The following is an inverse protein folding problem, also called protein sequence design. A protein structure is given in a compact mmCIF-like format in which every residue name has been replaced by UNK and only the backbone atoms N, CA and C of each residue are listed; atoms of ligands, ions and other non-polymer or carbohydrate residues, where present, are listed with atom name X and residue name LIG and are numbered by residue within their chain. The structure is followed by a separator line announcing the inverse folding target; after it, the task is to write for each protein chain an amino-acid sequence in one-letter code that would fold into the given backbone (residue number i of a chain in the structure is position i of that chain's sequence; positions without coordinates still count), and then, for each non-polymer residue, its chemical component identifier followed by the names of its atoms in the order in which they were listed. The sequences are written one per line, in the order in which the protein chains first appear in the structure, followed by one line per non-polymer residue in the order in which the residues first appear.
data_IF_300318305969
#
_entry.id   IF_300318305969
#
_cell.length_a   1.000
_cell.length_b   1.000
_cell.length_c   1.000
_cell.angle_alpha   90.00
_cell.angle_beta   90.00
_cell.angle_gamma   90.00
#
_symmetry.space_group_name_H-M   'P 1'
#
loop_
_entity.id
_entity.type
_entity.pdbx_description
1 polymer ?
#
# COMPACT_ATOMS: atom_id res chain seq x y z
N UNK A 1 1.26 -25.75 15.15
CA UNK A 1 0.42 -24.93 13.80
C UNK A 1 -0.72 -24.88 14.43
N UNK A 2 -1.74 -23.75 13.72
CA UNK A 2 -2.95 -23.55 13.76
C UNK A 2 -4.22 -24.54 13.59
N UNK A 3 -4.98 -24.93 14.81
CA UNK A 3 -5.61 -26.37 13.93
C UNK A 3 -6.57 -25.89 13.15
N UNK A 4 -6.37 -26.57 11.95
CA UNK A 4 -7.56 -26.83 10.70
C UNK A 4 -6.77 -26.03 9.27
N UNK A 5 -5.21 -26.00 9.95
CA UNK A 5 -4.71 -25.58 8.60
C UNK A 5 -4.26 -26.94 8.00
N UNK A 6 -3.98 -27.59 8.49
CA UNK A 6 -3.72 -29.23 7.40
C UNK A 6 -5.10 -28.71 6.30
N UNK A 7 -6.53 -28.68 6.63
CA UNK A 7 -7.25 -29.07 5.30
C UNK A 7 -7.44 -27.90 4.81
N UNK A 8 -6.62 -26.61 4.82
CA UNK A 8 -6.47 -25.88 3.60
C UNK A 8 -5.53 -25.53 2.91
N UNK A 9 -5.60 -25.80 2.05
CA UNK A 9 -4.74 -25.37 0.50
C UNK A 9 -4.09 -23.66 0.99
N UNK A 10 -2.99 -23.91 1.27
CA UNK A 10 -2.03 -22.69 1.27
C UNK A 10 -1.62 -21.85 0.16
N UNK A 11 -1.66 -21.31 -0.79
CA UNK A 11 -1.14 -20.80 -1.98
C UNK A 11 -0.04 -19.58 -2.00
N UNK A 12 1.67 -19.80 -1.66
CA UNK A 12 2.23 -18.99 -1.52
C UNK A 12 2.64 -17.87 -2.70
N UNK A 13 2.72 -16.88 -2.04
CA UNK A 13 2.86 -15.90 -3.20
C UNK A 13 4.49 -14.81 -2.80
N UNK A 14 5.27 -14.79 -3.88
CA UNK A 14 6.63 -13.79 -3.60
C UNK A 14 6.15 -12.36 -3.53
N UNK A 15 6.95 -11.76 -3.16
CA UNK A 15 7.21 -10.11 -2.91
C UNK A 15 6.49 -9.69 -4.10
N UNK A 16 5.31 -8.85 -4.26
CA UNK A 16 5.20 -7.86 -5.52
C UNK A 16 5.71 -6.17 -5.11
N UNK A 17 6.31 -5.94 -5.86
CA UNK A 17 6.78 -4.34 -6.24
C UNK A 17 6.18 -3.69 -7.58
N UNK A 18 6.84 -2.35 -7.40
CA UNK A 18 6.11 -1.80 -8.52
C UNK A 18 7.23 -1.60 -9.42
N UNK A 19 7.12 -2.25 -10.72
CA UNK A 19 8.20 -2.61 -11.91
C UNK A 19 8.02 -1.45 -12.53
N UNK A 20 9.35 -0.12 -12.50
CA UNK A 20 9.29 0.61 -13.31
C UNK A 20 9.46 0.57 -14.85
N UNK A 21 9.85 -0.64 -15.31
CA UNK A 21 10.12 -0.51 -16.73
C UNK A 21 8.55 -1.32 -17.45
N UNK A 22 7.88 -1.98 -16.47
CA UNK A 22 6.43 -2.24 -16.68
C UNK A 22 5.19 -0.95 -16.15
N UNK A 23 5.28 -0.27 -15.91
CA UNK A 23 4.52 0.48 -15.22
C UNK A 23 3.11 0.03 -14.29
N UNK A 24 3.76 -0.77 -13.62
CA UNK A 24 2.24 -1.63 -12.50
C UNK A 24 3.34 -2.51 -11.84
N UNK A 25 2.05 -3.51 -10.84
CA UNK A 25 2.97 -4.04 -10.28
C UNK A 25 3.38 -5.42 -10.38
N UNK A 26 4.44 -6.18 -10.62
CA UNK A 26 5.03 -7.30 -10.59
C UNK A 26 5.07 -8.53 -9.67
N UNK A 27 6.25 -9.60 -9.57
CA UNK A 27 6.57 -10.34 -9.08
C UNK A 27 8.40 -9.50 -8.58
N UNK A 28 8.90 -9.55 -7.41
CA UNK A 28 10.20 -8.71 -7.82
C UNK A 28 10.81 -9.91 -7.76
N UNK A 29 12.06 -9.26 -8.69
CA UNK A 29 13.54 -10.03 -9.23
C UNK A 29 14.83 -9.34 -8.46
N UNK A 30 15.44 -10.65 -7.50
CA UNK A 30 16.43 -9.98 -6.90
C UNK A 30 17.61 -9.30 -8.21
N UNK A 31 17.74 -10.18 -9.72
CA UNK A 31 18.61 -10.02 -10.27
C UNK A 31 18.32 -8.85 -11.30
N UNK A 32 17.27 -7.64 -10.95
CA UNK A 32 17.41 -6.69 -11.78
C UNK A 32 16.58 -5.79 -10.55
N UNK A 33 16.68 -5.77 -9.00
CA UNK A 33 16.13 -4.95 -8.07
C UNK A 33 16.16 -3.55 -8.27
N UNK A 34 16.83 -3.01 -8.81
CA UNK A 34 16.84 -1.19 -9.57
C UNK A 34 15.93 -0.98 -10.23
N UNK A 35 14.79 -2.09 -10.75
CA UNK A 35 14.01 -1.76 -11.71
C UNK A 35 12.96 -1.61 -11.01
N UNK A 36 12.78 -2.35 -9.58
CA UNK A 36 11.40 -2.01 -8.92
C UNK A 36 11.42 -1.12 -7.89
N UNK A 37 10.64 -0.41 -7.47
CA UNK A 37 10.13 0.55 -6.49
C UNK A 37 9.61 -0.04 -5.17
N UNK A 38 9.70 0.02 -4.28
CA UNK A 38 9.36 -0.02 -2.62
C UNK A 38 8.03 0.72 -2.14
N UNK A 39 6.87 0.90 -2.17
CA UNK A 39 6.20 2.16 -1.37
C UNK A 39 6.05 1.26 -0.27
N UNK A 40 6.78 1.29 0.99
CA UNK A 40 6.12 1.33 2.38
C UNK A 40 4.75 2.31 2.43
N UNK A 41 3.87 1.82 3.63
CA UNK A 41 3.36 2.26 4.65
C UNK A 41 3.42 3.69 4.42
N UNK A 42 4.92 4.09 5.25
CA UNK A 42 5.54 5.20 5.91
C UNK A 42 5.85 5.87 4.68
N UNK A 43 6.08 5.81 3.79
CA UNK A 43 6.12 6.40 1.98
C UNK A 43 4.64 7.05 1.22
N UNK A 44 3.85 5.99 1.65
CA UNK A 44 2.52 6.82 1.37
C UNK A 44 1.66 8.03 2.37
N UNK A 45 2.11 7.65 3.48
CA UNK A 45 1.59 8.52 4.26
C UNK A 45 2.56 10.00 4.24
N UNK A 46 4.38 9.95 3.62
CA UNK A 46 4.85 11.24 3.45
C UNK A 46 3.92 11.58 1.92
N UNK A 47 3.95 10.99 0.69
CA UNK A 47 3.10 11.54 -0.63
C UNK A 47 2.27 12.10 -0.29
N UNK A 48 0.70 11.56 0.54
CA UNK A 48 -0.54 11.81 1.11
C UNK A 48 -0.33 13.43 1.39
N UNK A 49 0.10 13.54 2.65
CA UNK A 49 0.56 14.69 2.85
C UNK A 49 1.19 15.54 1.96
N UNK A 50 2.50 15.70 1.00
CA UNK A 50 2.93 16.49 0.24
C UNK A 50 2.05 16.75 -0.88
N UNK A 51 0.76 16.03 -1.18
CA UNK A 51 0.26 15.98 -2.19
C UNK A 51 0.24 15.89 -3.54
N UNK A 52 1.58 14.53 -3.22
CA UNK A 52 1.85 13.66 -3.98
C UNK A 52 0.99 12.51 -4.19
N UNK A 53 1.71 12.09 -5.92
CA UNK A 53 0.83 10.90 -5.98
C UNK A 53 1.67 9.85 -6.25
N UNK A 54 1.76 8.62 -5.51
CA UNK A 54 2.31 7.55 -6.37
C UNK A 54 2.31 7.28 -8.14
N UNK A 55 3.10 6.25 -8.37
CA UNK A 55 3.51 5.73 -9.96
C UNK A 55 1.94 5.17 -10.04
N UNK A 56 1.61 5.64 -11.43
CA UNK A 56 0.69 5.17 -11.68
C UNK A 56 0.60 3.47 -11.93
N UNK A 57 -0.98 2.78 -11.71
CA UNK A 57 -0.68 1.38 -11.37
C UNK A 57 -0.02 1.07 -10.29
N UNK A 58 0.37 1.93 -9.23
CA UNK A 58 1.06 0.94 -8.10
C UNK A 58 -0.47 0.83 -7.29
N UNK A 59 -1.41 1.85 -7.57
CA UNK A 59 -2.52 1.45 -6.96
C UNK A 59 -3.97 2.66 -7.29
N UNK A 60 -5.08 2.15 -7.50
CA UNK A 60 -6.35 2.67 -8.21
C UNK A 60 -6.34 3.86 -7.89
N UNK A 61 -6.77 5.45 -8.59
CA UNK A 61 -7.23 6.67 -8.36
C UNK A 61 -7.89 6.54 -7.01
N UNK A 62 -9.45 5.43 -7.00
CA UNK A 62 -9.93 5.88 -5.99
C UNK A 62 -9.56 5.66 -4.81
N UNK A 63 -8.91 4.04 -4.78
CA UNK A 63 -7.96 3.75 -3.66
C UNK A 63 -7.01 4.61 -2.84
N UNK A 64 -6.81 5.54 -3.69
CA UNK A 64 -5.68 6.42 -3.35
C UNK A 64 -6.18 7.65 -2.70
N UNK A 65 -7.23 8.04 -2.99
CA UNK A 65 -8.22 9.30 -2.25
C UNK A 65 -8.64 8.77 -1.14
N UNK A 66 -8.80 7.69 -0.92
CA UNK A 66 -9.35 6.82 0.36
C UNK A 66 -8.13 7.48 1.58
N UNK A 67 -7.02 6.75 1.18
CA UNK A 67 -5.83 6.96 1.56
C UNK A 67 -5.56 8.63 1.95
N UNK A 68 -5.97 9.21 0.90
CA UNK A 68 -5.35 10.44 1.08
C UNK A 68 -6.33 11.50 2.13
N UNK A 69 -7.94 11.57 2.10
CA UNK A 69 -8.84 11.61 3.08
C UNK A 69 -8.23 11.14 4.50
N UNK A 70 -7.81 9.70 4.52
CA UNK A 70 -7.36 9.58 5.56
C UNK A 70 -6.00 10.12 6.15
N UNK A 71 -5.10 10.28 5.68
CA UNK A 71 -3.75 10.82 5.80
C UNK A 71 -4.10 12.67 6.25
N UNK A 72 -5.13 13.45 5.64
CA UNK A 72 -5.48 14.73 6.02
C UNK A 72 -6.13 14.36 7.29
N UNK A 73 -6.70 13.58 7.57
CA UNK A 73 -7.54 14.08 8.84
C UNK A 73 -6.53 13.59 10.23
N UNK A 74 -5.88 13.07 10.05
CA UNK A 74 -4.87 12.80 11.19
C UNK A 74 -3.53 13.80 10.99
N UNK A 75 -3.83 14.45 10.06
CA UNK A 75 -2.85 15.91 10.34
C UNK A 75 -3.44 17.05 11.05
N UNK A 76 -5.09 17.19 10.73
CA UNK A 76 -6.12 17.81 10.94
C UNK A 76 -6.46 17.49 12.95
N UNK A 77 -6.04 16.29 13.01
CA UNK A 77 -6.29 15.64 14.70
C UNK A 77 -5.28 15.45 15.57
N UNK A 78 -4.14 16.54 15.26
CA UNK A 78 -3.11 16.61 16.02
C UNK A 78 -3.52 17.04 17.60
N UNK A 79 -4.86 18.22 17.59
CA UNK A 79 -5.56 18.09 18.22
C UNK A 79 -6.55 17.26 19.81
N UNK A 80 -7.04 16.46 19.05
CA UNK A 80 -7.84 15.34 20.47
C UNK A 80 -8.93 14.33 19.24
N UNK A 81 -8.78 12.97 19.40
CA UNK A 81 -9.64 12.04 19.27
C UNK A 81 -9.49 11.44 17.59
N UNK A 82 -9.18 9.66 17.79
CA UNK A 82 -8.58 9.07 16.73
C UNK A 82 -9.87 8.73 15.79
N UNK A 83 -9.90 8.80 14.53
CA UNK A 83 -11.37 8.83 13.65
C UNK A 83 -11.63 7.75 14.09
N UNK A 84 -13.55 7.70 14.18
CA UNK A 84 -14.09 6.45 14.09
C UNK A 84 -14.48 5.62 13.08
N UNK A 85 -14.09 4.38 12.97
CA UNK A 85 -14.10 3.03 12.03
C UNK A 85 -15.31 3.55 11.34
N UNK A 86 -15.00 3.59 9.94
CA UNK A 86 -16.31 3.78 8.89
C UNK A 86 -16.89 2.79 8.58
N UNK A 87 -18.22 2.47 8.89
CA UNK A 87 -19.29 1.53 9.13
C UNK A 87 -19.12 0.72 7.99
N UNK A 88 -19.24 -0.78 7.75
CA UNK A 88 -19.16 -1.48 6.65
C UNK A 88 -20.73 -1.66 6.11
#
# INVERSE_FOLDING_TARGET
MAPGLERLNILPFRVAAYDKTQGKMAFFDPTRAQDFLFISGTKMRALAKNRENPPDGFMCPGGWKVLVDYYDSLTVTGNTKLPEKIPV
#
